data_IF_277077453823
#
_entry.id   IF_277077453823
#
_cell.length_a   1.000
_cell.length_b   1.000
_cell.length_c   1.000
_cell.angle_alpha   90.00
_cell.angle_beta   90.00
_cell.angle_gamma   90.00
#
_symmetry.space_group_name_H-M   'P 1'
#
loop_
_entity.id
_entity.type
_entity.pdbx_description
1 polymer ?
#
# COMPACT_ATOMS: atom_id res chain seq x y z
N UNK A 1 -7.45 5.68 -13.88
CA UNK A 1 -6.40 5.95 -14.68
C UNK A 1 -5.34 4.90 -14.89
N UNK A 2 -5.47 4.86 -15.82
CA UNK A 2 -4.09 3.80 -16.42
C UNK A 2 -3.07 3.65 -16.26
N UNK A 3 -2.16 4.60 -16.22
CA UNK A 3 -0.49 4.64 -16.01
C UNK A 3 -0.90 4.81 -14.40
N UNK A 4 -0.96 5.88 -13.22
CA UNK A 4 -1.64 5.65 -11.86
C UNK A 4 -1.49 4.02 -11.55
N UNK A 5 -2.49 3.30 -12.24
CA UNK A 5 -2.68 1.93 -11.85
C UNK A 5 -1.21 1.01 -12.63
N UNK A 6 -0.47 1.50 -13.32
CA UNK A 6 1.10 1.12 -13.85
C UNK A 6 1.58 1.44 -12.44
N UNK A 7 2.05 2.55 -12.30
CA UNK A 7 2.73 3.28 -11.32
C UNK A 7 2.62 2.68 -9.45
N UNK A 8 1.38 2.49 -9.21
CA UNK A 8 0.92 1.90 -8.32
C UNK A 8 1.10 0.54 -8.32
N UNK A 9 1.53 -0.15 -9.28
CA UNK A 9 1.54 -1.62 -9.39
C UNK A 9 0.31 -2.22 -9.18
N UNK A 10 -0.42 -1.43 -9.67
CA UNK A 10 -2.38 -2.87 -9.43
C UNK A 10 -1.93 -3.28 -10.83
N UNK A 11 -1.83 -2.66 -11.70
CA UNK A 11 -2.10 -3.37 -13.02
C UNK A 11 -0.47 -3.53 -13.68
N UNK A 12 -0.26 -4.65 -14.65
CA UNK A 12 1.35 -4.95 -15.29
C UNK A 12 1.48 -4.20 -16.88
N UNK A 13 2.26 -4.12 -16.84
CA UNK A 13 2.81 -3.27 -18.37
C UNK A 13 2.53 -4.35 -19.32
N UNK A 14 2.16 -4.32 -20.78
CA UNK A 14 1.90 -5.15 -21.77
C UNK A 14 2.86 -5.55 -22.41
N UNK A 15 4.05 -4.19 -22.35
CA UNK A 15 5.33 -4.36 -22.93
C UNK A 15 6.60 -2.72 -22.15
N UNK A 16 7.38 -3.39 -22.19
CA UNK A 16 8.64 -2.25 -21.34
C UNK A 16 8.40 -2.89 -19.69
N UNK A 17 9.31 -2.19 -18.99
CA UNK A 17 9.42 -2.67 -17.88
C UNK A 17 9.57 -0.96 -17.14
N UNK A 18 9.16 -1.55 -15.49
CA UNK A 18 8.99 -0.23 -14.72
C UNK A 18 9.53 -0.73 -13.08
N UNK A 19 10.67 0.12 -12.99
CA UNK A 19 11.51 0.37 -11.80
C UNK A 19 11.25 0.93 -11.03
N UNK A 20 10.96 0.96 -9.21
CA UNK A 20 9.81 1.54 -8.47
C UNK A 20 10.96 1.25 -7.30
N UNK A 21 10.89 2.20 -6.42
CA UNK A 21 12.60 1.73 -5.44
C UNK A 21 13.71 1.13 -6.13
N UNK A 22 14.07 1.27 -7.65
CA UNK A 22 15.28 0.68 -7.88
C UNK A 22 15.08 -1.27 -7.88
N UNK A 23 13.64 -1.42 -7.98
CA UNK A 23 13.92 -2.85 -7.86
C UNK A 23 12.30 -2.74 -9.13
N UNK A 24 12.32 -3.93 -9.92
CA UNK A 24 11.23 -4.06 -11.05
C UNK A 24 10.40 -4.96 -9.89
N UNK A 25 8.94 -4.20 -10.08
CA UNK A 25 7.56 -4.96 -8.79
C UNK A 25 7.01 -6.29 -9.56
N UNK A 26 7.28 -5.67 -10.54
CA UNK A 26 6.34 -6.96 -11.58
C UNK A 26 7.30 -8.81 -11.96
N UNK A 27 8.74 -8.20 -11.65
CA UNK A 27 9.48 -9.80 -11.52
C UNK A 27 9.12 -10.65 -10.23
N UNK A 28 8.38 -9.88 -8.86
CA UNK A 28 7.83 -10.55 -7.77
C UNK A 28 7.10 -11.34 -7.80
N UNK A 29 6.55 -12.30 -7.10
CA UNK A 29 5.42 -13.37 -7.11
C UNK A 29 4.62 -12.61 -6.46
N UNK A 30 2.98 -12.76 -6.94
CA UNK A 30 2.17 -11.69 -6.50
C UNK A 30 1.97 -11.66 -4.74
N UNK A 31 2.22 -12.31 -3.69
CA UNK A 31 2.32 -12.44 -2.37
C UNK A 31 3.08 -11.23 -2.21
N UNK A 32 4.84 -10.86 -2.84
CA UNK A 32 5.59 -10.17 -2.46
C UNK A 32 5.35 -9.01 -3.23
N UNK A 33 4.87 -8.65 -4.65
CA UNK A 33 4.48 -7.70 -5.30
C UNK A 33 3.40 -7.00 -4.49
N UNK A 34 2.43 -7.67 -3.33
CA UNK A 34 1.45 -6.84 -2.61
C UNK A 34 1.88 -6.18 -1.41
N UNK A 35 3.27 -7.38 -0.75
CA UNK A 35 3.60 -6.37 -0.14
C UNK A 35 4.90 -5.60 0.16
N UNK A 36 5.48 -5.63 -1.65
CA UNK A 36 5.86 -4.77 -2.00
C UNK A 36 5.13 -3.14 -2.23
N UNK A 37 4.02 -3.16 -2.42
CA UNK A 37 2.89 -2.43 -2.86
C UNK A 37 2.41 -1.32 -1.75
N UNK A 38 2.33 -2.31 -0.32
CA UNK A 38 1.87 -1.72 0.85
C UNK A 38 3.07 -1.30 1.64
N UNK A 39 3.99 -1.56 1.47
CA UNK A 39 5.60 -0.68 2.09
C UNK A 39 5.84 0.32 1.24
N UNK A 40 5.64 0.20 0.10
CA UNK A 40 6.75 1.76 -0.92
C UNK A 40 5.38 2.63 -1.25
N UNK A 41 4.30 2.22 -1.91
CA UNK A 41 3.23 3.05 -2.08
C UNK A 41 2.07 3.30 -1.39
N UNK A 42 1.61 4.75 -1.17
CA UNK A 42 0.00 5.10 -0.89
C UNK A 42 -0.58 5.29 -1.73
N UNK A 43 -2.05 5.39 -1.94
CA UNK A 43 -3.02 5.74 -2.61
C UNK A 43 -3.78 6.63 -2.07
N UNK A 44 -3.97 7.67 -2.53
CA UNK A 44 -5.23 8.56 -2.12
C UNK A 44 -5.92 8.92 -3.67
N UNK A 45 -7.41 8.67 -3.56
CA UNK A 45 -8.18 8.31 -5.09
C UNK A 45 -9.11 9.94 -4.50
N UNK A 46 -10.13 10.12 -5.43
CA UNK A 46 -10.79 11.17 -5.30
C UNK A 46 -11.89 10.78 -4.42
N UNK A 47 -12.28 9.32 -4.35
CA UNK A 47 -13.30 8.93 -3.19
C UNK A 47 -12.38 8.53 -2.20
N UNK A 48 -12.79 8.60 -0.92
CA UNK A 48 -12.08 8.30 0.33
C UNK A 48 -11.54 7.04 0.33
N UNK A 49 -12.73 5.90 0.09
CA UNK A 49 -12.42 4.30 0.19
C UNK A 49 -12.11 4.28 2.09
N UNK A 50 -12.72 4.92 2.84
CA UNK A 50 -12.88 4.37 4.16
C UNK A 50 -14.06 3.33 4.13
N UNK A 51 -13.98 2.74 4.59
CA UNK A 51 -14.82 1.81 5.91
C UNK A 51 -15.33 1.97 6.82
N UNK A 52 -16.86 2.80 6.85
CA UNK A 52 -17.93 3.22 6.90
C UNK A 52 -18.36 2.71 8.73
N UNK A 53 -17.92 1.63 8.60
CA UNK A 53 -18.10 0.73 9.45
C UNK A 53 -17.15 0.46 10.83
N UNK A 54 -15.86 1.01 10.23
CA UNK A 54 -14.49 1.51 11.19
C UNK A 54 -14.49 2.88 11.17
N UNK A 55 -13.66 3.06 12.28
CA UNK A 55 -13.23 4.32 13.16
C UNK A 55 -12.07 5.21 11.99
N UNK A 56 -11.73 6.45 11.71
CA UNK A 56 -10.62 7.10 11.24
C UNK A 56 -9.63 6.09 11.72
N UNK A 57 -9.17 6.49 12.76
CA UNK A 57 -7.62 5.96 13.49
C UNK A 57 -7.75 4.05 12.97
N UNK A 58 -8.63 3.46 12.56
CA UNK A 58 -8.66 1.87 12.28
C UNK A 58 -8.32 1.71 11.11
N UNK A 59 -9.09 2.60 9.79
CA UNK A 59 -8.96 2.66 8.14
C UNK A 59 -7.56 2.98 8.01
N UNK A 60 -6.94 4.41 8.76
CA UNK A 60 -5.63 4.62 8.76
C UNK A 60 -4.52 2.93 9.22
N UNK A 61 -4.76 2.43 10.19
CA UNK A 61 -4.37 0.81 10.71
C UNK A 61 -4.15 -0.08 10.38
N UNK A 62 -5.41 -0.59 9.05
CA UNK A 62 -5.85 -1.59 8.44
C UNK A 62 -4.53 -1.90 7.37
N UNK A 63 -3.69 -0.95 6.65
CA UNK A 63 -2.31 -1.50 5.91
C UNK A 63 -2.05 -1.63 6.52
N UNK A 64 -1.79 -1.78 8.13
CA UNK A 64 -0.37 -2.20 9.25
C UNK A 64 -0.69 -3.64 9.81
N UNK A 65 -2.04 -4.09 9.73
CA UNK A 65 -2.35 -5.20 9.75
C UNK A 65 -2.46 -6.02 8.98
N UNK A 66 -2.38 -5.85 7.65
CA UNK A 66 -2.86 -6.76 6.46
C UNK A 66 -1.62 -7.62 6.19
N UNK A 67 -0.38 -7.39 6.59
CA UNK A 67 0.62 -8.14 6.56
C UNK A 67 1.66 -8.40 7.83
N UNK A 68 1.13 -9.08 8.23
CA UNK A 68 1.79 -9.52 9.92
C UNK A 68 2.89 -9.59 9.77
N UNK A 69 4.27 -8.87 10.69
CA UNK A 69 5.52 -9.33 10.49
C UNK A 69 6.56 -8.80 9.04
N UNK A 70 6.01 -7.88 8.79
CA UNK A 70 6.35 -7.19 7.40
C UNK A 70 5.87 -5.43 7.83
N UNK A 71 5.46 -5.56 8.95
CA UNK A 71 4.85 -3.92 9.19
C UNK A 71 5.60 -3.65 10.54
N UNK A 72 5.30 -2.00 10.67
CA UNK A 72 5.14 -1.23 12.27
C UNK A 72 5.25 -2.46 13.47
N UNK A 73 6.06 -2.50 14.29
CA UNK A 73 5.24 -2.99 15.98
C UNK A 73 3.39 -2.17 16.00
N UNK A 74 2.69 -3.05 16.59
CA UNK A 74 1.62 -2.41 16.45
C UNK A 74 1.25 -0.81 17.61
N UNK A 75 1.94 -1.23 18.77
CA UNK A 75 2.48 0.00 19.26
C UNK A 75 2.64 1.00 18.07
N UNK A 76 4.01 0.99 17.36
CA UNK A 76 4.50 1.95 16.73
C UNK A 76 3.30 2.48 15.49
N UNK A 77 2.81 1.27 15.20
CA UNK A 77 1.70 1.80 14.37
C UNK A 77 0.83 2.56 14.96
N UNK A 78 0.27 2.34 15.70
CA UNK A 78 -1.04 3.14 16.29
C UNK A 78 -0.29 4.56 16.93
N UNK A 79 0.88 4.88 17.25
CA UNK A 79 1.42 6.08 17.68
C UNK A 79 1.64 6.67 16.34
N UNK A 80 1.96 6.56 15.38
CA UNK A 80 2.58 7.21 14.45
C UNK A 80 0.85 7.19 13.55
N UNK A 81 -0.03 6.15 13.18
CA UNK A 81 -1.53 6.92 13.36
C UNK A 81 -2.37 7.79 14.11
N UNK A 82 -1.98 8.18 15.09
CA UNK A 82 -2.24 8.82 16.20
C UNK A 82 -1.94 10.52 15.74
N UNK A 83 -0.43 10.20 15.04
CA UNK A 83 0.22 11.65 14.78
C UNK A 83 -0.19 12.54 13.69
N UNK A 84 -0.64 11.20 12.68
CA UNK A 84 -1.14 11.70 10.99
C UNK A 84 -3.05 12.41 11.66
N UNK A 85 -3.33 12.48 12.19
CA UNK A 85 -4.74 12.79 12.48
C UNK A 85 -4.79 13.87 13.21
#
# INVERSE_FOLDING_TARGET
>A
STLLHLLGALDRPSEGTIEIAGSDPFALPEPELAGFRNRTIGFVFQDSHLLPQLTVLDNVLLPSLAFPGRSLAPAAARERAEALL
#
